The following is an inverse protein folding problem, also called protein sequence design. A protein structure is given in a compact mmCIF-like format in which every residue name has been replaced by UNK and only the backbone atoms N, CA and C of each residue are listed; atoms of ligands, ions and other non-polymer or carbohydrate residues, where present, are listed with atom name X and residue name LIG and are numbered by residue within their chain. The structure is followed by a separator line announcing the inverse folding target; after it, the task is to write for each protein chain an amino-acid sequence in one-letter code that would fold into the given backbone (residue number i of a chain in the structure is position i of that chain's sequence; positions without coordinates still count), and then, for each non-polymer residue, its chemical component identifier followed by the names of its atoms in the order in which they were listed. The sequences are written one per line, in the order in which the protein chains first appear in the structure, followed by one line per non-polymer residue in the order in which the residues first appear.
data_IF_070051419984
#
_entry.id   IF_070051419984
#
_cell.length_a   1.000
_cell.length_b   1.000
_cell.length_c   1.000
_cell.angle_alpha   90.00
_cell.angle_beta   90.00
_cell.angle_gamma   90.00
#
_symmetry.space_group_name_H-M   'P 1'
#
loop_
_entity.id
_entity.type
_entity.pdbx_description
1 polymer ?
#
# COMPACT_ATOMS: atom_id res chain seq x y z
N UNK A 1 -7.94 9.06 -20.48
CA UNK A 1 -8.09 9.11 -19.26
C UNK A 1 -6.75 8.37 -18.51
N UNK A 2 -5.92 9.02 -17.83
CA UNK A 2 -5.02 8.21 -17.15
C UNK A 2 -4.98 8.29 -15.52
N UNK A 3 -5.21 7.21 -14.65
CA UNK A 3 -5.76 6.70 -12.91
C UNK A 3 -4.26 6.52 -12.55
N UNK A 4 -4.11 6.85 -11.60
CA UNK A 4 -3.81 6.31 -10.51
C UNK A 4 -4.33 5.76 -9.45
N UNK A 5 -4.49 4.46 -9.23
CA UNK A 5 -4.84 4.16 -8.10
C UNK A 5 -4.36 3.69 -6.83
N UNK A 6 -4.13 4.04 -5.76
CA UNK A 6 -2.89 3.78 -4.88
C UNK A 6 -3.79 3.02 -3.70
N UNK A 7 -3.48 2.26 -3.17
CA UNK A 7 -3.78 0.97 -2.67
C UNK A 7 -3.42 0.70 -0.96
N UNK A 8 -4.08 0.79 0.01
CA UNK A 8 -3.42 0.71 1.45
C UNK A 8 -2.79 -0.45 1.54
N UNK A 9 -1.57 -0.70 2.04
CA UNK A 9 -0.99 -2.05 2.09
C UNK A 9 -0.62 -2.35 3.87
N UNK A 10 -1.79 -2.07 4.51
CA UNK A 10 -1.45 -2.04 5.92
C UNK A 10 -2.61 -3.18 6.27
N UNK A 11 -2.37 -4.88 5.60
CA UNK A 11 -3.14 -5.49 5.83
C UNK A 11 -4.31 -5.99 4.55
N UNK A 12 -4.69 -7.15 4.64
CA UNK A 12 -5.22 -7.75 3.52
C UNK A 12 -6.79 -6.99 2.73
N UNK A 13 -7.37 -5.96 3.86
CA UNK A 13 -8.71 -5.54 3.11
C UNK A 13 -8.93 -4.89 2.72
N UNK A 14 -7.77 -3.71 2.24
CA UNK A 14 -7.98 -3.40 0.85
C UNK A 14 -7.38 -3.75 -0.36
N UNK A 15 -6.67 -4.32 -0.19
CA UNK A 15 -5.90 -5.31 -1.37
C UNK A 15 -6.89 -6.50 -2.18
N UNK A 16 -7.74 -6.96 -1.27
CA UNK A 16 -8.61 -8.07 -1.15
C UNK A 16 -9.63 -7.10 -2.02
N UNK A 17 -10.59 -5.82 -1.61
CA UNK A 17 -11.10 -4.91 -2.56
C UNK A 17 -10.60 -4.90 -3.67
N UNK A 18 -9.52 -4.70 -3.78
CA UNK A 18 -9.12 -4.00 -5.08
C UNK A 18 -8.77 -5.14 -6.20
N UNK A 19 -8.89 -6.53 -5.64
CA UNK A 19 -8.99 -7.29 -6.66
C UNK A 19 -10.25 -7.22 -7.58
N UNK A 20 -11.19 -6.70 -7.13
CA UNK A 20 -12.31 -6.81 -7.76
C UNK A 20 -12.41 -5.23 -8.88
N UNK A 21 -11.70 -3.91 -8.10
CA UNK A 21 -11.84 -2.73 -8.64
C UNK A 21 -10.81 -2.13 -9.55
N UNK A 22 -9.40 -2.69 -9.39
CA UNK A 22 -8.45 -2.74 -10.06
C UNK A 22 -8.70 -3.20 -11.94
N UNK A 23 -9.49 -4.09 -11.86
CA UNK A 23 -9.63 -4.81 -13.56
C UNK A 23 -10.60 -3.91 -14.33
N UNK A 24 -11.72 -3.45 -13.20
CA UNK A 24 -12.71 -2.31 -13.94
C UNK A 24 -12.33 -1.02 -14.42
N UNK A 25 -11.07 -0.46 -13.40
CA UNK A 25 -10.51 0.61 -13.78
C UNK A 25 -9.75 0.48 -14.62
N UNK A 26 -9.47 -0.38 -15.22
CA UNK A 26 -8.27 -0.65 -16.56
C UNK A 26 -8.82 -0.97 -17.67
N UNK A 27 -10.39 -1.22 -17.26
CA UNK A 27 -11.48 -1.43 -19.03
C UNK A 27 -11.79 -0.12 -19.41
N UNK A 28 -11.85 0.64 -18.39
CA UNK A 28 -11.97 2.27 -18.22
C UNK A 28 -10.88 3.32 -18.94
N UNK A 29 -9.61 2.92 -18.45
CA UNK A 29 -8.83 3.42 -18.54
C UNK A 29 -6.97 3.40 -18.01
N UNK A 30 -6.50 3.82 -18.71
CA UNK A 30 -5.14 3.63 -18.29
C UNK A 30 -4.51 3.61 -17.41
N UNK A 31 -4.74 2.73 -16.24
CA UNK A 31 -4.51 2.73 -14.64
C UNK A 31 -3.66 1.98 -14.49
N UNK A 32 -2.50 3.02 -13.40
CA UNK A 32 -1.07 2.20 -12.86
C UNK A 32 -1.62 2.36 -11.36
N UNK A 33 -1.07 1.18 -10.63
CA UNK A 33 -1.48 0.64 -9.79
C UNK A 33 -0.32 0.84 -8.63
N UNK A 34 -0.55 1.54 -7.22
CA UNK A 34 -0.06 1.48 -6.42
C UNK A 34 0.11 1.60 -4.72
N UNK A 35 0.43 0.77 -4.16
CA UNK A 35 0.51 -0.77 -3.14
C UNK A 35 1.55 0.49 -1.83
N UNK A 36 1.15 1.04 -1.03
CA UNK A 36 1.77 1.94 0.32
C UNK A 36 1.33 0.41 1.38
N UNK A 37 2.19 -0.04 1.91
CA UNK A 37 2.44 -0.89 3.32
C UNK A 37 3.35 -1.69 3.27
N UNK A 38 3.21 -2.18 4.77
CA UNK A 38 4.50 -3.41 4.79
C UNK A 38 3.86 -4.84 5.10
N UNK A 39 2.10 -4.83 5.63
CA UNK A 39 1.45 -5.66 6.07
C UNK A 39 0.30 -6.43 5.09
N UNK A 40 0.94 -7.09 4.32
CA UNK A 40 0.02 -7.69 3.25
C UNK A 40 0.63 -8.52 2.45
N UNK A 41 -0.34 -9.86 2.77
CA UNK A 41 0.66 -11.28 2.51
C UNK A 41 -0.30 -11.57 1.26
N UNK A 42 -1.33 -10.74 0.91
CA UNK A 42 -2.26 -11.03 -0.29
C UNK A 42 -1.66 -11.24 -1.68
N UNK A 43 -1.76 -12.41 -2.55
CA UNK A 43 -1.24 -12.39 -4.01
C UNK A 43 -2.19 -11.65 -4.58
N UNK A 44 -2.05 -10.95 -5.21
CA UNK A 44 -3.33 -9.97 -6.34
C UNK A 44 -3.25 -10.48 -7.85
N UNK A 45 -4.35 -10.65 -8.41
CA UNK A 45 -4.37 -10.85 -9.72
C UNK A 45 -4.25 -9.79 -10.99
N UNK A 46 -3.43 -8.42 -10.46
CA UNK A 46 -2.99 -7.23 -11.44
C UNK A 46 -1.96 -7.15 -11.06
N UNK A 47 -0.99 -6.85 -12.38
CA UNK A 47 0.14 -5.73 -11.96
C UNK A 47 -0.16 -4.70 -11.11
N UNK A 48 0.99 -4.80 -9.72
CA UNK A 48 1.70 -3.61 -9.14
C UNK A 48 2.56 -2.93 -10.05
N UNK A 49 2.34 -1.42 -10.06
CA UNK A 49 3.50 -0.17 -10.83
C UNK A 49 4.54 -0.16 -9.89
N UNK A 50 4.26 0.71 -8.62
CA UNK A 50 4.63 0.73 -7.72
C UNK A 50 4.54 0.60 -6.13
N UNK A 51 5.41 -0.30 -5.40
CA UNK A 51 5.50 -0.67 -4.37
C UNK A 51 6.52 0.48 -3.70
N UNK A 52 5.77 0.37 -2.26
CA UNK A 52 6.22 1.65 -1.36
C UNK A 52 6.01 0.84 0.17
N UNK A 53 7.00 1.15 0.96
CA UNK A 53 7.00 0.79 2.48
C UNK A 53 5.85 1.88 2.93
N UNK A 54 6.07 2.89 2.66
CA UNK A 54 5.08 4.23 3.29
C UNK A 54 5.42 4.22 4.41
N UNK A 55 4.61 4.50 5.14
CA UNK A 55 4.63 4.98 6.99
C UNK A 55 3.05 4.10 7.27
N UNK A 56 3.63 2.66 8.31
CA UNK A 56 2.35 2.13 8.72
C UNK A 56 2.32 2.03 10.32
N UNK A 57 1.31 1.65 10.94
CA UNK A 57 1.35 1.20 12.51
C UNK A 57 1.88 0.05 12.48
N UNK A 58 2.67 -0.60 13.70
CA UNK A 58 3.04 -1.55 14.33
C UNK A 58 2.26 -2.20 15.38
N UNK A 59 1.59 -3.44 14.47
CA UNK A 59 0.49 -3.92 15.49
C UNK A 59 1.35 -4.88 16.88
N UNK A 60 1.38 -4.56 17.85
CA UNK A 60 1.71 -5.02 19.44
C UNK A 60 0.80 -6.49 19.56
N UNK A 61 1.47 -7.42 20.25
CA UNK A 61 1.15 -8.58 20.84
C UNK A 61 -0.16 -8.62 20.85
N UNK A 62 -0.82 -7.06 21.57
CA UNK A 62 -1.97 -7.48 22.49
C UNK A 62 -3.51 -7.11 21.31
N UNK A 63 -3.23 -6.93 20.12
CA UNK A 63 -4.09 -6.74 19.59
C UNK A 63 -3.89 -4.44 19.15
N UNK A 64 -3.38 -3.82 20.20
CA UNK A 64 -3.71 -2.96 19.89
C UNK A 64 -1.67 -2.21 19.43
N UNK A 65 -2.08 -0.61 18.71
CA UNK A 65 -1.27 -0.29 17.88
C UNK A 65 -0.23 -0.30 19.09
N UNK A 66 1.55 -0.66 18.58
CA UNK A 66 2.85 0.11 19.49
C UNK A 66 3.42 0.95 19.41
N UNK A 67 2.78 2.11 19.49
CA UNK A 67 3.34 3.40 19.34
C UNK A 67 5.01 3.50 19.34
N UNK A 68 5.38 2.59 20.07
CA UNK A 68 6.82 3.21 20.25
C UNK A 68 8.21 2.19 19.13
N UNK A 69 7.18 1.26 18.93
CA UNK A 69 7.83 0.54 18.05
C UNK A 69 7.52 0.94 16.79
N UNK A 70 6.19 1.20 16.50
CA UNK A 70 5.80 1.95 15.03
C UNK A 70 6.67 3.55 14.82
N UNK A 71 7.17 4.44 15.82
CA UNK A 71 8.05 5.40 15.59
C UNK A 71 9.35 5.18 15.61
N UNK A 72 9.53 4.25 16.25
CA UNK A 72 11.32 3.48 16.22
C UNK A 72 11.78 2.89 14.51
N UNK A 73 10.46 2.31 13.96
CA UNK A 73 10.86 1.52 12.71
C UNK A 73 10.10 2.47 11.63
N UNK A 74 9.67 3.45 12.00
CA UNK A 74 9.02 4.35 10.46
C UNK A 74 10.46 4.83 9.42
N UNK A 75 10.17 4.19 8.74
CA UNK A 75 10.95 4.32 7.55
C UNK A 75 11.21 6.19 6.92
N UNK A 76 11.41 6.91 7.90
CA UNK A 76 10.88 8.79 7.07
C UNK A 76 11.96 9.25 6.09
N UNK A 77 13.30 8.44 6.47
CA UNK A 77 14.06 8.62 5.41
C UNK A 77 13.73 8.56 3.86
N UNK A 78 13.02 6.82 3.70
CA UNK A 78 12.76 6.39 2.66
C UNK A 78 11.03 6.90 2.06
N UNK A 79 10.55 7.40 2.73
CA UNK A 79 9.30 7.86 2.66
C UNK A 79 9.14 8.82 1.48
N UNK A 80 10.13 10.29 2.44
CA UNK A 80 10.70 11.45 1.43
C UNK A 80 11.24 10.64 0.51
N UNK A 81 12.34 9.98 0.09
CA UNK A 81 12.79 9.76 -1.31
C UNK A 81 12.16 9.14 -2.46
N UNK A 82 10.90 8.31 -1.65
CA UNK A 82 9.12 7.75 -2.52
C UNK A 82 8.61 8.62 -2.96
N UNK A 83 8.30 9.78 -2.17
CA UNK A 83 7.55 10.59 -2.91
C UNK A 83 8.15 12.05 -3.81
N UNK A 84 9.80 11.85 -3.64
CA UNK A 84 10.65 12.65 -4.88
C UNK A 84 10.67 12.07 -5.94
N UNK A 85 10.70 10.63 -5.91
CA UNK A 85 11.17 10.15 -7.27
C UNK A 85 9.74 9.24 -7.90
N UNK A 86 8.52 9.52 -7.06
CA UNK A 86 7.09 9.43 -7.79
C UNK A 86 6.89 10.34 -8.78
#
# INVERSE_FOLDING_TARGET
MKILYAIQGTGNGHLARATEIVPILKSMAITDVLVSGTQSDLNVPFRIDYRFSGLSFIIGKNGGVDLIKTIQKMPIKQFFHDIRNL
#
